data_IF_252216667582
#
_entry.id   IF_252216667582
#
_cell.length_a   1.000
_cell.length_b   1.000
_cell.length_c   1.000
_cell.angle_alpha   90.00
_cell.angle_beta   90.00
_cell.angle_gamma   90.00
#
_symmetry.space_group_name_H-M   'P 1'
#
loop_
_entity.id
_entity.type
_entity.pdbx_description
1 polymer ?
#
# COMPACT_ATOMS: atom_id res chain seq x y z
N UNK A 1 -18.72 77.16 4.04
CA UNK A 1 -19.48 76.07 2.68
C UNK A 1 -18.73 75.74 2.20
N UNK A 2 -18.08 74.75 2.33
CA UNK A 2 -17.17 73.34 1.47
C UNK A 2 -17.79 72.12 2.42
N UNK A 3 -18.41 70.95 1.52
CA UNK A 3 -18.58 69.85 2.37
C UNK A 3 -17.51 68.82 1.74
N UNK A 4 -16.68 68.77 3.25
CA UNK A 4 -16.13 67.15 2.85
C UNK A 4 -16.87 66.01 2.20
N UNK A 5 -17.20 65.35 1.25
CA UNK A 5 -17.55 64.46 0.93
C UNK A 5 -16.01 62.94 0.69
N UNK A 6 -16.01 62.06 1.46
CA UNK A 6 -14.99 61.33 1.21
C UNK A 6 -15.65 60.21 0.70
N UNK A 7 -14.79 59.84 -0.61
CA UNK A 7 -16.20 58.68 -1.21
C UNK A 7 -15.86 57.22 0.09
N UNK A 8 -16.99 56.10 0.17
CA UNK A 8 -17.18 55.38 1.11
C UNK A 8 -16.52 54.14 0.25
N UNK A 9 -15.37 53.65 0.11
CA UNK A 9 -15.13 52.58 -0.57
C UNK A 9 -15.49 51.22 -0.37
N UNK A 10 -16.19 50.88 -0.83
CA UNK A 10 -17.05 49.90 -0.42
C UNK A 10 -15.96 48.18 -0.94
N UNK A 11 -15.35 47.80 0.24
CA UNK A 11 -14.48 46.42 0.08
C UNK A 11 -15.71 45.31 -0.40
N UNK A 12 -15.73 44.82 -0.98
CA UNK A 12 -16.22 43.69 -1.88
C UNK A 12 -15.00 42.30 -1.00
N UNK A 13 -15.24 41.58 -0.07
CA UNK A 13 -14.50 40.57 0.34
C UNK A 13 -15.48 39.75 -0.14
N UNK A 14 -14.63 39.07 -1.37
CA UNK A 14 -14.40 37.43 -1.44
C UNK A 14 -14.15 36.72 -0.89
N UNK A 15 -15.37 35.83 -0.47
CA UNK A 15 -14.60 34.78 0.66
C UNK A 15 -14.23 33.26 -0.36
N UNK A 16 -13.16 33.24 -0.78
CA UNK A 16 -13.11 32.30 -1.35
C UNK A 16 -12.88 30.98 -0.62
N UNK A 17 -14.14 30.34 -0.84
CA UNK A 17 -14.34 28.91 0.31
C UNK A 17 -13.54 27.90 -0.62
N UNK A 18 -12.05 27.71 -0.23
CA UNK A 18 -11.54 25.91 -0.48
C UNK A 18 -12.42 24.85 -0.09
N UNK A 19 -12.43 24.02 -1.22
CA UNK A 19 -13.11 22.72 -1.44
C UNK A 19 -12.07 21.78 -0.65
N UNK A 20 -12.07 21.78 0.23
CA UNK A 20 -11.34 20.57 0.82
C UNK A 20 -12.09 19.21 0.20
N UNK A 21 -10.88 18.58 -0.99
CA UNK A 21 -11.36 17.33 -1.24
C UNK A 21 -11.68 16.47 0.01
N UNK A 22 -11.96 15.58 -0.18
CA UNK A 22 -11.73 14.60 1.09
C UNK A 22 -11.06 13.42 0.52
N UNK A 23 -10.37 13.15 1.08
CA UNK A 23 -8.56 12.80 1.76
C UNK A 23 -9.38 11.49 1.71
N UNK A 24 -8.98 10.59 0.65
CA UNK A 24 -9.92 9.04 1.18
C UNK A 24 -8.96 8.28 2.15
N UNK A 25 -9.58 7.88 3.21
CA UNK A 25 -8.64 6.73 4.20
C UNK A 25 -7.70 6.08 3.14
N UNK A 26 -6.74 5.52 3.20
CA UNK A 26 -5.68 4.20 2.77
C UNK A 26 -6.29 3.22 3.42
N UNK A 27 -7.38 2.97 4.12
CA UNK A 27 -7.43 1.62 4.41
C UNK A 27 -7.69 0.63 3.01
N UNK A 28 -6.52 -0.92 3.40
CA UNK A 28 -6.32 -1.22 2.51
C UNK A 28 -7.59 -1.77 2.03
N UNK A 29 -7.72 -2.27 1.01
CA UNK A 29 -8.78 -3.26 -0.08
C UNK A 29 -8.36 -5.02 0.22
N UNK A 30 -8.59 -5.63 1.05
CA UNK A 30 -7.91 -6.98 1.85
C UNK A 30 -8.29 -7.70 -0.10
N UNK A 31 -9.46 -7.47 -0.71
CA UNK A 31 -9.97 -8.10 -1.93
C UNK A 31 -8.53 -7.44 -3.30
N UNK A 32 -8.46 -6.42 -3.06
CA UNK A 32 -7.47 -6.04 -4.11
C UNK A 32 -5.86 -6.50 -3.77
N UNK A 33 -6.19 -6.81 -2.41
CA UNK A 33 -4.57 -7.11 -1.84
C UNK A 33 -4.54 -9.04 -2.25
N UNK A 34 -5.65 -9.43 -2.04
CA UNK A 34 -5.65 -11.01 -2.57
C UNK A 34 -6.07 -11.70 -3.91
N UNK A 35 -6.19 -10.52 -4.88
CA UNK A 35 -5.74 -10.68 -6.26
C UNK A 35 -4.34 -10.20 -6.46
N UNK A 36 -4.16 -8.96 -6.16
CA UNK A 36 -2.80 -8.84 -6.33
C UNK A 36 -1.63 -10.34 -5.80
N UNK A 37 -1.59 -10.79 -4.75
CA UNK A 37 -1.11 -11.81 -3.96
C UNK A 37 -1.32 -13.02 -5.16
N UNK A 38 -2.18 -13.01 -5.77
CA UNK A 38 -1.98 -14.70 -6.79
C UNK A 38 -1.69 -13.85 -8.33
N UNK A 39 -1.98 -12.71 -8.79
CA UNK A 39 -1.58 -12.16 -9.71
C UNK A 39 0.06 -12.58 -10.31
N UNK A 40 0.21 -13.37 -11.70
CA UNK A 40 1.25 -13.34 -12.10
C UNK A 40 1.93 -12.10 -12.74
N UNK A 41 3.27 -11.51 -12.47
CA UNK A 41 3.85 -10.36 -12.52
C UNK A 41 5.00 -10.72 -13.59
N UNK A 42 5.04 -10.30 -15.24
CA UNK A 42 5.95 -10.81 -15.94
C UNK A 42 7.35 -10.18 -15.64
N UNK A 43 8.56 -10.60 -15.70
CA UNK A 43 9.83 -10.63 -15.38
C UNK A 43 10.56 -9.99 -16.83
N UNK A 44 11.10 -8.88 -16.84
CA UNK A 44 12.17 -8.39 -17.93
C UNK A 44 13.20 -8.88 -18.26
N UNK A 45 13.94 -9.61 -16.34
CA UNK A 45 15.00 -10.47 -16.84
C UNK A 45 15.60 -11.93 -17.41
N UNK A 46 14.27 -12.29 -18.45
CA UNK A 46 13.54 -13.36 -18.61
C UNK A 46 13.31 -14.70 -18.01
N UNK A 47 13.50 -14.40 -16.85
CA UNK A 47 13.19 -15.54 -15.71
C UNK A 47 11.69 -15.37 -15.84
N UNK A 48 10.98 -16.88 -15.15
CA UNK A 48 9.67 -17.02 -15.19
C UNK A 48 8.53 -15.92 -14.36
N UNK A 49 7.76 -15.66 -14.66
CA UNK A 49 6.66 -15.13 -14.10
C UNK A 49 6.44 -15.52 -12.78
N UNK A 50 6.75 -14.47 -11.87
CA UNK A 50 6.40 -14.67 -10.48
C UNK A 50 4.87 -13.95 -9.63
N UNK A 51 4.55 -14.30 -8.29
CA UNK A 51 3.67 -13.96 -7.74
C UNK A 51 3.87 -13.77 -6.25
N UNK A 52 3.72 -13.39 -4.99
CA UNK A 52 3.80 -13.37 -4.11
C UNK A 52 3.71 -14.45 -3.20
N UNK A 53 2.80 -15.75 -3.44
CA UNK A 53 2.50 -17.27 -4.29
C UNK A 53 3.77 -17.79 -4.23
N UNK A 54 4.88 -17.77 -5.16
CA UNK A 54 6.06 -18.11 -5.48
C UNK A 54 6.71 -18.42 -3.97
N UNK A 55 7.00 -17.65 -2.97
CA UNK A 55 7.45 -17.83 -1.87
C UNK A 55 6.92 -18.05 -0.76
N UNK A 56 5.84 -17.10 -0.62
CA UNK A 56 4.34 -17.72 0.34
C UNK A 56 3.20 -18.28 0.62
N UNK A 57 3.34 -19.12 -0.75
CA UNK A 57 1.86 -19.94 -0.72
C UNK A 57 0.60 -19.10 -1.05
N UNK A 58 -0.22 -19.57 -0.96
CA UNK A 58 -1.53 -19.20 -1.20
C UNK A 58 -2.26 -19.11 0.35
N UNK A 59 -2.06 -20.41 1.36
CA UNK A 59 -2.16 -20.68 2.79
C UNK A 59 -1.07 -20.00 3.37
N UNK A 60 -1.50 -18.29 3.86
CA UNK A 60 -0.70 -17.78 4.67
C UNK A 60 -0.40 -18.64 6.26
N UNK A 61 -1.32 -19.47 6.69
CA UNK A 61 -1.12 -19.88 7.78
C UNK A 61 -0.25 -20.81 7.99
N UNK A 62 0.46 -21.37 6.55
CA UNK A 62 1.54 -21.98 6.46
C UNK A 62 2.96 -21.66 6.22
N UNK A 63 4.04 -22.03 6.22
CA UNK A 63 5.80 -21.90 5.90
C UNK A 63 5.41 -21.86 4.64
N UNK A 64 6.43 -20.58 3.75
CA UNK A 64 7.00 -20.30 2.90
C UNK A 64 8.22 -20.79 2.28
N UNK A 65 8.23 -20.82 1.36
CA UNK A 65 9.96 -21.27 1.06
C UNK A 65 10.39 -20.24 0.02
N UNK A 66 11.98 -19.66 0.29
CA UNK A 66 12.30 -18.30 -0.49
C UNK A 66 12.75 -19.35 -2.15
N UNK A 67 12.18 -18.86 -3.04
CA UNK A 67 12.27 -19.10 -4.09
C UNK A 67 13.83 -19.76 -4.66
N UNK A 68 15.04 -19.19 -4.86
CA UNK A 68 16.23 -18.87 -4.94
C UNK A 68 16.76 -20.02 -3.64
N UNK A 69 16.80 -19.55 -1.98
CA UNK A 69 17.80 -19.90 -1.43
C UNK A 69 17.24 -21.35 -0.67
N UNK A 70 16.42 -21.70 -1.28
CA UNK A 70 15.25 -22.74 -0.22
C UNK A 70 15.09 -22.35 0.78
N UNK A 71 15.35 -21.85 1.99
CA UNK A 71 15.02 -21.15 3.15
C UNK A 71 13.54 -21.47 3.47
N UNK A 72 13.44 -21.38 4.69
CA UNK A 72 11.90 -22.28 5.36
C UNK A 72 11.58 -20.64 5.42
N UNK A 73 10.62 -19.85 5.27
CA UNK A 73 9.67 -18.70 5.45
C UNK A 73 8.62 -18.93 6.58
N UNK A 74 8.91 -18.24 8.15
CA UNK A 74 7.53 -18.46 8.47
C UNK A 74 5.98 -18.38 8.27
N UNK A 75 5.06 -18.63 8.84
CA UNK A 75 3.68 -18.58 8.33
C UNK A 75 3.80 -16.39 8.18
N UNK A 76 2.55 -16.23 7.25
CA UNK A 76 2.98 -15.17 7.57
C UNK A 76 1.18 -14.37 7.95
N UNK A 77 0.18 -15.00 8.31
CA UNK A 77 -0.81 -15.31 8.98
C UNK A 77 -0.50 -14.97 10.05
N UNK A 78 -0.88 -13.04 10.76
CA UNK A 78 -0.94 -12.82 12.44
C UNK A 78 -1.81 -14.00 13.62
N UNK A 79 -2.93 -14.73 12.49
CA UNK A 79 -4.34 -15.57 12.71
C UNK A 79 -2.79 -16.90 13.67
N UNK A 80 -1.87 -17.33 13.47
CA UNK A 80 -1.00 -18.27 13.48
C UNK A 80 0.39 -17.81 13.90
N UNK A 81 1.03 -16.89 13.27
CA UNK A 81 2.34 -15.58 13.82
C UNK A 81 1.83 -14.58 14.42
N UNK A 82 1.62 -14.20 15.30
CA UNK A 82 1.03 -12.91 15.81
C UNK A 82 2.56 -11.83 16.05
N UNK A 83 3.18 -12.08 15.67
CA UNK A 83 4.62 -11.22 15.74
C UNK A 83 4.79 -10.97 14.11
N UNK A 84 3.82 -11.26 13.04
CA UNK A 84 4.25 -10.45 11.96
C UNK A 84 3.23 -8.89 11.78
N UNK A 85 3.75 -8.17 10.79
CA UNK A 85 3.31 -6.91 10.71
C UNK A 85 3.51 -5.54 12.26
N UNK A 86 3.86 -6.29 13.27
CA UNK A 86 4.23 -5.40 14.36
C UNK A 86 5.04 -4.69 14.32
N UNK A 87 6.38 -4.53 13.08
CA UNK A 87 7.72 -4.03 13.44
C UNK A 87 7.41 -3.21 11.90
N UNK A 88 7.34 -2.21 11.78
CA UNK A 88 6.91 -1.05 10.65
C UNK A 88 8.27 -1.15 9.96
N UNK A 89 9.03 -1.11 10.24
CA UNK A 89 10.72 -0.61 9.62
C UNK A 89 11.18 -2.33 8.91
N UNK A 90 10.19 -3.30 9.68
CA UNK A 90 10.74 -4.76 9.21
C UNK A 90 9.48 -4.91 8.21
N UNK A 91 8.40 -4.31 8.08
CA UNK A 91 7.24 -4.14 6.87
C UNK A 91 7.72 -3.07 5.61
N UNK A 92 7.98 -2.06 5.92
CA UNK A 92 8.45 -1.43 5.18
C UNK A 92 9.43 -2.13 3.88
N UNK A 93 10.75 -2.31 4.86
CA UNK A 93 11.63 -2.83 3.96
C UNK A 93 11.40 -4.56 3.60
N UNK A 94 10.44 -5.00 3.62
CA UNK A 94 9.97 -6.32 2.95
C UNK A 94 9.35 -6.11 2.06
N UNK A 95 8.17 -5.16 2.08
CA UNK A 95 7.78 -4.84 0.83
C UNK A 95 8.86 -4.16 -0.42
N UNK A 96 9.20 -3.43 -0.17
CA UNK A 96 10.21 -2.53 -1.16
C UNK A 96 10.78 -3.92 -1.20
N UNK A 97 11.52 -4.94 -0.86
CA UNK A 97 12.05 -5.93 -1.20
C UNK A 97 11.44 -6.62 -2.15
N UNK A 98 10.18 -7.50 -1.89
CA UNK A 98 9.39 -8.18 -2.47
C UNK A 98 8.55 -7.68 -3.31
N UNK A 99 8.24 -6.30 -3.21
CA UNK A 99 7.52 -5.79 -4.56
C UNK A 99 9.01 -5.59 -5.51
N UNK A 100 9.65 -5.29 -5.20
CA UNK A 100 10.96 -4.89 -6.27
C UNK A 100 11.17 -6.59 -7.06
N UNK A 101 11.12 -7.48 -6.42
CA UNK A 101 11.55 -8.48 -7.45
C UNK A 101 10.33 -9.31 -7.63
N UNK A 102 9.34 -9.32 -7.09
CA UNK A 102 7.93 -10.27 -7.84
C UNK A 102 7.06 -9.12 -8.84
N UNK A 103 7.10 -7.83 -8.57
CA UNK A 103 6.77 -6.86 -9.70
C UNK A 103 7.65 -6.23 -10.49
N UNK A 104 8.70 -6.37 -10.36
CA UNK A 104 10.22 -5.75 -11.08
C UNK A 104 9.89 -4.27 -10.37
N UNK A 105 9.29 -3.80 -9.78
CA UNK A 105 9.17 -2.13 -9.21
C UNK A 105 8.45 -2.05 -7.53
N UNK A 106 9.09 -0.68 -7.39
CA UNK A 106 8.16 -1.00 -5.86
C UNK A 106 6.92 -0.98 -6.03
N UNK A 107 6.01 -1.26 -5.05
CA UNK A 107 4.60 -1.03 -4.68
C UNK A 107 4.07 0.32 -4.26
N UNK A 108 3.16 0.87 -5.04
CA UNK A 108 2.16 2.01 -4.62
C UNK A 108 2.01 2.07 -2.84
N UNK A 109 1.82 3.05 -2.88
CA UNK A 109 1.15 3.22 -1.34
C UNK A 109 0.09 1.90 -1.14
N UNK A 110 -1.46 2.55 -1.93
CA UNK A 110 -2.10 1.77 -2.06
C UNK A 110 -1.80 -0.20 -2.06
N UNK A 111 -1.15 -0.24 -3.05
CA UNK A 111 -0.86 -1.86 -3.11
C UNK A 111 -0.11 -2.38 -1.58
N UNK A 112 0.87 -1.47 -1.28
CA UNK A 112 0.83 -1.94 -0.24
C UNK A 112 -0.27 -2.30 1.10
N UNK A 113 -0.80 -1.07 1.51
CA UNK A 113 -1.90 -1.17 2.20
C UNK A 113 -3.18 -2.57 1.95
N UNK A 114 -3.31 -2.54 0.65
CA UNK A 114 -3.92 -3.68 0.07
C UNK A 114 -3.15 -5.17 0.64
N UNK A 115 -2.31 -4.81 0.47
CA UNK A 115 -1.61 -6.75 0.82
C UNK A 115 -1.38 -6.55 2.18
N UNK A 116 -1.19 -5.50 2.98
CA UNK A 116 -1.17 -5.77 4.12
C UNK A 116 -2.67 -6.16 4.86
N UNK A 117 -3.44 -5.31 4.29
CA UNK A 117 -5.17 -5.78 4.68
C UNK A 117 -5.64 -7.20 4.51
N UNK A 118 -4.76 -7.42 3.31
CA UNK A 118 -5.25 -8.89 2.55
C UNK A 118 -4.67 -9.76 3.89
N UNK A 119 -3.37 -9.80 4.17
CA UNK A 119 -2.59 -10.32 5.16
C UNK A 119 -2.74 -10.55 6.82
N UNK A 120 -3.85 -9.51 7.05
CA UNK A 120 -4.19 -9.38 8.34
C UNK A 120 -5.81 -10.13 8.53
N UNK A 121 -6.40 -10.19 7.21
CA UNK A 121 -7.57 -10.94 7.20
C UNK A 121 -7.21 -12.67 7.16
N UNK A 122 -5.66 -12.71 7.30
CA UNK A 122 -5.36 -14.46 7.28
C UNK A 122 -4.95 -15.23 8.53
#
# INVERSE_FOLDING_TARGET
MKRDMKPILAILIIVSGAMALPIASLAGDATAGATGWTKEYPQTDGSPARSCVTCHNRDLTKPGRHAVTNKTIEPLAPSVNPQRLTDQAKVEKWLLRNCRWTLGRECTPEEKSDFISYIETQ
#
